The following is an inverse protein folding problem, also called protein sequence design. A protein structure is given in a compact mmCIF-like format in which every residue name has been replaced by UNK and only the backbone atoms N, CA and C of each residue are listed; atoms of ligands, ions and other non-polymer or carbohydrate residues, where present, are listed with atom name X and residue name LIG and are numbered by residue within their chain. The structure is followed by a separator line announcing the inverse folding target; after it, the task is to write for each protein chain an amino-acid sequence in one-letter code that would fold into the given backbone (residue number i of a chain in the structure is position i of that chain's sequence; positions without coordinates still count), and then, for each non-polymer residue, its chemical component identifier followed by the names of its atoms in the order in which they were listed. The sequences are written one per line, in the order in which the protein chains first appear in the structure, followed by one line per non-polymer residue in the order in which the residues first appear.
data_IF_253091294657
#
_entry.id   IF_253091294657
#
_cell.length_a   1.000
_cell.length_b   1.000
_cell.length_c   1.000
_cell.angle_alpha   90.00
_cell.angle_beta   90.00
_cell.angle_gamma   90.00
#
_symmetry.space_group_name_H-M   'P 1'
#
loop_
_entity.id
_entity.type
_entity.pdbx_description
1 polymer ?
#
# COMPACT_ATOMS: atom_id res chain seq x y z
N UNK A 1 41.40 -0.06 -15.30
CA UNK A 1 40.26 -0.47 -15.54
C UNK A 1 39.43 -0.78 -14.71
N UNK A 2 38.67 -0.07 -14.03
CA UNK A 2 37.36 -0.69 -13.15
C UNK A 2 36.15 -0.92 -14.11
N UNK A 3 35.93 -2.54 -14.46
CA UNK A 3 34.77 -2.49 -15.02
C UNK A 3 33.45 -1.79 -13.61
N UNK A 4 32.95 -1.55 -14.16
CA UNK A 4 31.41 -1.15 -14.08
C UNK A 4 30.10 -2.34 -13.87
N UNK A 5 30.16 -2.91 -12.87
CA UNK A 5 29.16 -3.75 -13.07
C UNK A 5 27.70 -3.41 -13.32
N UNK A 6 27.08 -3.23 -14.72
CA UNK A 6 25.75 -2.87 -14.36
C UNK A 6 24.98 -3.96 -13.76
N UNK A 7 24.60 -3.69 -12.34
CA UNK A 7 23.79 -4.41 -11.99
C UNK A 7 22.31 -4.23 -12.36
N UNK A 8 21.78 -5.13 -13.29
CA UNK A 8 20.49 -5.16 -14.18
C UNK A 8 19.43 -4.87 -13.16
N UNK A 9 18.83 -3.59 -13.73
CA UNK A 9 17.83 -3.02 -12.73
C UNK A 9 16.83 -3.83 -12.60
N UNK A 10 16.51 -4.03 -11.29
CA UNK A 10 15.18 -5.32 -11.29
C UNK A 10 13.75 -4.87 -11.33
N UNK A 11 13.24 -5.22 -11.98
CA UNK A 11 12.20 -4.65 -12.38
C UNK A 11 10.95 -4.50 -11.27
N UNK A 12 10.38 -2.92 -10.64
CA UNK A 12 9.73 -3.09 -9.41
C UNK A 12 8.05 -2.79 -10.01
N UNK A 13 6.93 -3.70 -10.00
CA UNK A 13 5.90 -3.91 -9.90
C UNK A 13 5.37 -3.08 -8.63
N UNK A 14 4.36 -2.31 -9.44
CA UNK A 14 3.50 -1.11 -9.00
C UNK A 14 2.60 -1.39 -9.34
N UNK A 15 1.11 -1.02 -8.36
CA UNK A 15 0.17 -1.23 -8.92
C UNK A 15 -0.66 -0.36 -7.87
N UNK A 16 -2.05 -0.11 -7.84
CA UNK A 16 -2.88 0.87 -6.86
C UNK A 16 -4.05 -0.05 -6.27
N UNK A 17 -4.20 -0.43 -4.95
CA UNK A 17 -5.12 -1.11 -4.06
C UNK A 17 -6.41 0.00 -3.85
N UNK A 18 -7.94 0.02 -3.86
CA UNK A 18 -8.45 0.47 -3.21
C UNK A 18 -8.62 -0.03 -1.85
N UNK A 19 -8.80 0.52 -0.95
CA UNK A 19 -8.89 -0.38 0.30
C UNK A 19 -10.65 0.14 1.26
N UNK A 20 -11.10 -0.74 1.59
CA UNK A 20 -12.28 -0.38 2.98
C UNK A 20 -11.96 0.16 4.22
N UNK A 21 -11.66 0.74 5.13
CA UNK A 21 -11.54 1.35 6.80
C UNK A 21 -13.05 1.18 7.34
N UNK A 22 -13.41 0.16 8.02
CA UNK A 22 -14.48 0.08 9.08
C UNK A 22 -13.82 1.22 10.49
N UNK A 23 -14.16 2.12 10.63
CA UNK A 23 -13.56 2.91 11.95
C UNK A 23 -14.89 2.46 12.96
N UNK A 24 -14.52 2.52 13.95
CA UNK A 24 -15.41 2.07 15.26
C UNK A 24 -16.31 3.38 15.56
N UNK A 25 -16.46 4.29 14.84
CA UNK A 25 -17.63 5.67 15.08
C UNK A 25 -18.36 5.63 14.17
N UNK A 26 -18.84 4.56 13.24
CA UNK A 26 -19.34 3.97 12.23
C UNK A 26 -19.00 4.40 10.91
N UNK A 27 -17.56 5.48 10.40
CA UNK A 27 -17.77 5.90 9.37
C UNK A 27 -16.83 5.15 8.40
N UNK A 28 -16.85 5.10 7.50
CA UNK A 28 -16.24 4.13 6.54
C UNK A 28 -14.90 4.97 5.71
N UNK A 29 -13.69 4.54 5.27
CA UNK A 29 -12.93 5.42 4.58
C UNK A 29 -12.49 4.41 3.50
N UNK A 30 -12.64 5.51 2.10
CA UNK A 30 -12.08 4.58 1.24
C UNK A 30 -11.14 5.56 0.66
N UNK A 31 -9.68 4.52 0.34
CA UNK A 31 -8.57 5.20 0.27
C UNK A 31 -7.63 4.25 -1.03
N UNK A 32 -7.17 4.42 -2.01
CA UNK A 32 -5.96 3.90 -2.90
C UNK A 32 -4.72 4.07 -2.39
N UNK A 33 -4.29 2.55 -2.26
CA UNK A 33 -2.77 2.49 -1.17
C UNK A 33 -2.10 2.08 -2.74
N UNK A 34 -0.93 2.59 -2.82
CA UNK A 34 0.52 2.18 -3.47
C UNK A 34 0.97 0.86 -3.11
N UNK A 35 1.01 -0.17 -3.84
CA UNK A 35 1.41 -1.19 -3.59
C UNK A 35 2.92 -1.39 -4.80
N UNK A 36 3.96 -1.65 -3.75
CA UNK A 36 5.33 -2.05 -5.14
C UNK A 36 5.45 -3.65 -4.25
N UNK A 37 6.05 -3.76 -5.60
CA UNK A 37 6.61 -5.64 -5.08
C UNK A 37 5.37 -6.70 -4.33
N UNK A 38 4.14 -6.05 -4.57
CA UNK A 38 3.18 -6.97 -3.59
C UNK A 38 2.74 -6.41 -2.39
N UNK A 39 3.34 -5.68 -1.86
CA UNK A 39 2.92 -4.99 -0.82
C UNK A 39 3.48 -3.64 -0.34
N UNK A 40 2.03 -2.95 0.21
CA UNK A 40 1.69 -1.44 -0.19
C UNK A 40 1.02 -1.58 1.45
N UNK A 41 1.29 -0.08 2.13
CA UNK A 41 0.64 0.35 3.92
C UNK A 41 0.63 1.85 3.76
N UNK A 42 -0.59 2.42 4.77
CA UNK A 42 -0.85 3.57 4.74
C UNK A 42 -1.29 3.90 6.07
N UNK A 43 -1.36 4.72 6.74
CA UNK A 43 -1.63 5.80 7.91
C UNK A 43 -3.02 6.29 7.18
N UNK A 44 -4.06 5.93 7.65
CA UNK A 44 -5.53 6.68 7.50
C UNK A 44 -6.01 7.30 8.84
N UNK A 45 -6.07 8.84 8.95
CA UNK A 45 -7.04 9.41 9.82
C UNK A 45 -8.04 9.58 9.75
N UNK A 46 -9.68 9.29 10.42
CA UNK A 46 -10.86 9.20 10.21
C UNK A 46 -11.01 10.88 10.13
N UNK A 47 -11.62 11.15 8.84
CA UNK A 47 -12.38 12.48 9.27
C UNK A 47 -13.46 12.51 10.14
N UNK A 48 -14.12 11.98 10.82
CA UNK A 48 -15.13 11.91 11.57
C UNK A 48 -14.66 12.40 12.99
N UNK A 49 -13.76 11.09 13.57
CA UNK A 49 -13.48 11.22 14.77
C UNK A 49 -12.27 11.84 15.28
N UNK A 50 -10.92 11.43 14.16
CA UNK A 50 -10.01 11.83 14.60
C UNK A 50 -9.11 10.42 14.48
N UNK A 51 -9.16 9.52 14.34
CA UNK A 51 -8.83 8.01 15.10
C UNK A 51 -8.15 8.02 13.83
N UNK A 52 -6.17 7.39 13.84
CA UNK A 52 -5.93 7.12 13.04
C UNK A 52 -5.63 5.04 12.95
N UNK A 53 -5.55 4.93 11.90
CA UNK A 53 -6.16 3.28 11.15
C UNK A 53 -4.60 3.06 10.27
N UNK A 54 -4.17 1.92 10.59
CA UNK A 54 -2.51 1.66 10.01
C UNK A 54 -3.46 0.20 8.85
N UNK A 55 -3.05 0.37 7.41
CA UNK A 55 -3.36 -0.54 6.98
C UNK A 55 -2.51 -0.89 5.93
N UNK A 56 -2.99 -2.33 5.20
CA UNK A 56 -1.65 -3.17 4.87
C UNK A 56 -2.36 -3.57 3.24
N UNK A 57 -1.60 -3.81 2.34
CA UNK A 57 -2.52 -4.05 1.27
C UNK A 57 -1.65 -4.87 0.29
N UNK A 58 -1.86 -6.30 0.14
CA UNK A 58 -1.15 -7.28 -0.36
C UNK A 58 -1.52 -7.97 -1.87
N UNK A 59 -0.89 -7.88 -2.46
CA UNK A 59 -1.25 -8.86 -3.82
C UNK A 59 -0.89 -10.73 -3.35
N UNK A 60 -2.69 -10.90 -2.71
CA UNK A 60 -2.69 -11.83 -3.15
C UNK A 60 -2.75 -12.56 -4.53
N UNK A 61 -1.84 -13.45 -4.36
CA UNK A 61 -1.61 -14.42 -5.67
C UNK A 61 -2.60 -15.40 -5.26
N UNK A 62 -4.09 -15.54 -6.26
CA UNK A 62 -5.19 -17.16 -6.07
C UNK A 62 -3.90 -18.03 -7.11
N UNK A 63 -3.67 -19.13 -6.02
CA UNK A 63 -3.03 -20.41 -6.89
C UNK A 63 -4.21 -20.82 -7.53
#
# INVERSE_FOLDING_TARGET
MIAAEHKEAKEINVSFKQICVACDCGNKIKKAILVINGYGFDDVKCSKCGKRHFVVAEDVEEE
#
